data_IF_859899443144
#
_entry.id   IF_859899443144
#
_cell.length_a   1.000
_cell.length_b   1.000
_cell.length_c   1.000
_cell.angle_alpha   90.00
_cell.angle_beta   90.00
_cell.angle_gamma   90.00
#
_symmetry.space_group_name_H-M   'P 1'
#
loop_
_entity.id
_entity.type
_entity.pdbx_description
1 polymer ?
#
# COMPACT_ATOMS: atom_id res chain seq x y z
N UNK A 1 -28.68 54.65 42.77
CA UNK A 1 -27.35 53.91 41.73
C UNK A 1 -26.50 53.36 42.57
N UNK A 2 -25.61 52.30 41.79
CA UNK A 2 -24.82 51.33 41.90
C UNK A 2 -25.56 49.97 41.93
N UNK A 3 -25.87 49.31 41.07
CA UNK A 3 -25.96 47.55 41.15
C UNK A 3 -25.67 47.43 39.99
N UNK A 4 -25.70 47.60 38.93
CA UNK A 4 -25.63 47.38 37.56
C UNK A 4 -24.17 46.56 36.97
N UNK A 5 -23.35 46.74 37.81
CA UNK A 5 -22.02 46.32 37.26
C UNK A 5 -21.08 45.10 38.01
N UNK A 6 -22.13 44.33 38.86
CA UNK A 6 -21.51 43.02 39.15
C UNK A 6 -22.07 41.75 38.17
N UNK A 7 -23.14 42.15 38.17
CA UNK A 7 -23.94 41.06 36.82
C UNK A 7 -23.05 41.16 35.50
N UNK A 8 -22.62 41.67 34.77
CA UNK A 8 -21.51 42.03 33.72
C UNK A 8 -20.40 41.14 33.93
N UNK A 9 -19.38 41.61 35.16
CA UNK A 9 -18.11 40.97 35.22
C UNK A 9 -18.25 39.87 35.69
N UNK A 10 -19.45 38.99 36.63
CA UNK A 10 -19.56 37.16 36.20
C UNK A 10 -19.84 36.45 35.02
N UNK A 11 -20.54 37.29 34.09
CA UNK A 11 -21.15 36.62 32.86
C UNK A 11 -19.92 36.68 32.38
N UNK A 12 -18.95 37.39 32.05
CA UNK A 12 -17.85 37.34 31.25
C UNK A 12 -16.92 36.49 31.85
N UNK A 13 -16.51 36.26 33.52
CA UNK A 13 -15.63 35.13 33.49
C UNK A 13 -16.52 33.68 33.56
N UNK A 14 -17.10 33.68 33.03
CA UNK A 14 -18.58 31.85 32.73
C UNK A 14 -17.85 31.54 31.59
N UNK A 15 -18.09 32.43 30.74
CA UNK A 15 -17.96 32.54 29.36
C UNK A 15 -16.44 32.38 29.06
N UNK A 16 -15.70 32.90 29.38
CA UNK A 16 -13.83 33.09 29.03
C UNK A 16 -13.80 31.40 29.95
N UNK A 17 -14.03 30.64 30.73
CA UNK A 17 -13.78 29.07 31.10
C UNK A 17 -15.02 28.31 30.10
N UNK A 18 -15.98 28.35 29.79
CA UNK A 18 -16.31 27.43 28.92
C UNK A 18 -15.30 27.28 27.48
N UNK A 19 -14.75 27.81 27.06
CA UNK A 19 -13.79 27.92 25.64
C UNK A 19 -12.13 27.37 25.97
N UNK A 20 -11.88 26.87 27.14
CA UNK A 20 -10.67 26.19 27.70
C UNK A 20 -10.89 24.48 27.86
N UNK A 21 -12.26 24.20 27.73
CA UNK A 21 -11.87 22.73 27.77
C UNK A 21 -12.97 22.10 26.44
N UNK A 22 -12.43 22.57 25.54
CA UNK A 22 -12.15 22.00 23.89
C UNK A 22 -11.07 22.10 24.17
N UNK A 23 -10.22 20.85 25.00
CA UNK A 23 -9.35 20.11 24.97
C UNK A 23 -9.40 19.47 23.51
N UNK A 24 -8.52 19.40 22.86
CA UNK A 24 -8.64 18.46 21.99
C UNK A 24 -7.96 17.50 22.10
N UNK A 25 -9.41 16.42 21.99
CA UNK A 25 -9.46 15.47 21.90
C UNK A 25 -8.19 15.32 20.19
N UNK A 26 -6.77 14.63 20.86
CA UNK A 26 -6.62 13.55 20.31
C UNK A 26 -6.79 12.34 20.15
N UNK A 27 -7.89 12.07 18.75
CA UNK A 27 -8.55 11.34 18.39
C UNK A 27 -6.93 10.14 17.87
N UNK A 28 -7.09 9.59 19.32
CA UNK A 28 -6.55 7.67 19.41
C UNK A 28 -7.35 7.11 19.19
N UNK A 29 -8.19 7.15 17.60
CA UNK A 29 -8.53 6.38 16.74
C UNK A 29 -7.41 5.92 16.11
N UNK A 30 -6.82 5.04 16.53
CA UNK A 30 -6.54 3.68 16.00
C UNK A 30 -7.38 3.17 15.31
N UNK A 31 -8.09 3.74 14.62
CA UNK A 31 -8.93 2.89 13.55
C UNK A 31 -8.23 1.41 13.22
N UNK A 32 -9.23 0.66 14.13
CA UNK A 32 -8.93 -0.71 14.14
C UNK A 32 -9.53 -0.95 12.59
N UNK A 33 -8.34 -1.48 11.94
CA UNK A 33 -8.58 -1.96 10.65
C UNK A 33 -9.31 -3.01 10.40
N UNK A 34 -10.49 -3.01 10.19
CA UNK A 34 -11.29 -4.20 10.00
C UNK A 34 -10.75 -5.08 8.59
N UNK A 35 -10.52 -5.70 9.44
CA UNK A 35 -9.90 -7.08 8.65
C UNK A 35 -11.53 -7.51 7.72
N UNK A 36 -11.36 -7.76 6.86
CA UNK A 36 -12.45 -8.20 5.57
C UNK A 36 -12.11 -9.36 5.91
N UNK A 37 -12.96 -9.94 6.65
CA UNK A 37 -12.72 -11.92 6.82
C UNK A 37 -13.75 -12.17 5.67
N UNK A 38 -13.13 -11.72 4.29
CA UNK A 38 -13.43 -11.99 2.95
C UNK A 38 -13.15 -13.45 2.08
N UNK A 39 -13.79 -14.52 2.30
CA UNK A 39 -13.04 -15.61 1.35
C UNK A 39 -12.90 -15.78 0.03
N UNK A 40 -13.37 -14.94 -0.34
CA UNK A 40 -13.36 -13.69 -1.70
C UNK A 40 -12.15 -13.58 -2.38
N UNK A 41 -11.34 -14.11 -2.95
CA UNK A 41 -10.38 -13.92 -3.98
C UNK A 41 -10.81 -12.98 -4.94
N UNK A 42 -10.12 -11.83 -5.47
CA UNK A 42 -10.16 -11.23 -6.50
C UNK A 42 -8.84 -11.34 -7.41
N UNK A 43 -8.71 -12.00 -8.56
CA UNK A 43 -8.05 -12.18 -9.80
C UNK A 43 -8.34 -11.30 -11.24
N UNK A 44 -7.58 -11.14 -11.93
CA UNK A 44 -7.34 -10.22 -13.01
C UNK A 44 -6.91 -11.22 -14.54
N UNK A 45 -6.98 -11.39 -15.29
CA UNK A 45 -7.15 -11.97 -16.35
C UNK A 45 -6.89 -10.82 -17.66
N UNK A 46 -5.80 -10.61 -17.78
CA UNK A 46 -5.66 -9.51 -18.58
C UNK A 46 -6.54 -8.22 -18.69
N UNK A 47 -7.34 -8.25 -19.05
CA UNK A 47 -8.51 -7.03 -18.65
C UNK A 47 -9.65 -7.20 -17.83
N UNK A 48 -9.90 -8.17 -17.15
CA UNK A 48 -11.22 -8.55 -16.70
C UNK A 48 -10.34 -8.78 -15.07
N UNK A 49 -11.82 -8.28 -14.29
CA UNK A 49 -11.50 -8.72 -12.83
C UNK A 49 -12.46 -9.50 -12.58
N UNK A 50 -12.54 -10.92 -11.85
CA UNK A 50 -13.03 -11.86 -11.15
C UNK A 50 -12.60 -12.06 -9.86
N UNK A 51 -13.88 -12.57 -9.24
CA UNK A 51 -14.09 -12.92 -7.41
C UNK A 51 -14.57 -14.11 -7.50
N UNK A 52 -14.00 -14.49 -7.11
CA UNK A 52 -14.72 -16.02 -6.57
C UNK A 52 -14.29 -16.75 -5.02
N UNK A 53 -14.64 -17.58 -4.13
CA UNK A 53 -14.29 -18.06 -3.15
C UNK A 53 -13.26 -18.83 -3.38
N UNK A 54 -11.83 -19.21 -2.16
CA UNK A 54 -11.05 -20.24 -2.22
C UNK A 54 -10.88 -21.40 -3.44
N UNK A 55 -12.26 -21.92 -3.52
CA UNK A 55 -12.86 -23.36 -3.68
C UNK A 55 -12.85 -22.97 -5.71
N UNK A 56 -12.91 -21.40 -6.20
CA UNK A 56 -13.50 -21.31 -7.03
C UNK A 56 -14.89 -21.40 -7.21
N UNK A 57 -15.78 -21.74 -6.41
CA UNK A 57 -17.10 -21.32 -6.52
C UNK A 57 -17.72 -19.92 -6.86
N UNK A 58 -18.72 -19.63 -7.26
CA UNK A 58 -19.01 -18.14 -7.43
C UNK A 58 -18.02 -17.32 -8.31
N UNK A 59 -17.49 -18.33 -9.57
CA UNK A 59 -16.93 -16.87 -10.36
C UNK A 59 -17.94 -15.87 -10.93
N UNK A 60 -17.24 -14.86 -10.77
CA UNK A 60 -18.43 -13.62 -11.11
C UNK A 60 -17.41 -12.30 -12.01
N UNK A 61 -17.61 -12.18 -13.01
CA UNK A 61 -16.75 -10.81 -14.18
C UNK A 61 -17.21 -9.72 -12.82
N UNK A 62 -16.66 -9.21 -12.24
CA UNK A 62 -16.27 -7.63 -11.46
C UNK A 62 -16.39 -6.90 -12.69
N UNK A 63 -15.20 -6.45 -13.17
CA UNK A 63 -14.96 -5.30 -14.03
C UNK A 63 -14.90 -5.91 -15.93
N UNK A 64 -15.13 -5.71 -16.52
CA UNK A 64 -14.34 -5.90 -18.28
C UNK A 64 -13.89 -4.68 -18.41
N UNK A 65 -12.64 -4.22 -18.96
CA UNK A 65 -12.16 -3.21 -19.64
C UNK A 65 -11.69 -3.96 -21.13
N UNK A 66 -11.83 -4.76 -21.78
CA UNK A 66 -11.52 -5.23 -22.94
C UNK A 66 -11.80 -4.16 -23.73
N UNK A 67 -11.52 -3.86 -24.17
CA UNK A 67 -11.13 -2.33 -25.80
C UNK A 67 -11.52 -3.15 -27.14
N UNK A 68 -11.28 -4.54 -27.00
CA UNK A 68 -10.93 -5.31 -28.59
C UNK A 68 -10.08 -4.87 -29.53
N UNK A 69 -8.99 -4.49 -29.29
CA UNK A 69 -8.54 -3.74 -30.58
C UNK A 69 -7.55 -2.79 -29.59
N UNK A 70 -5.85 -3.07 -30.13
CA UNK A 70 -4.84 -2.40 -29.19
C UNK A 70 -4.57 -3.15 -28.19
N UNK A 71 -3.22 -2.30 -27.10
CA UNK A 71 -2.65 -3.27 -26.51
C UNK A 71 -3.46 -2.69 -25.22
N UNK A 72 -4.65 -3.17 -24.79
CA UNK A 72 -4.74 -2.78 -22.91
C UNK A 72 -4.61 -4.28 -22.22
N UNK A 73 -4.70 -3.38 -20.98
CA UNK A 73 -4.52 -4.58 -19.65
C UNK A 73 -4.53 -3.96 -18.71
N UNK A 74 -4.79 -5.19 -17.43
CA UNK A 74 -4.61 -4.47 -15.90
C UNK A 74 -3.12 -5.23 -15.43
N UNK A 75 -2.97 -4.30 -15.17
CA UNK A 75 -1.31 -4.40 -14.60
C UNK A 75 -1.19 -4.51 -13.10
N UNK A 76 -1.97 -4.27 -11.95
CA UNK A 76 -1.86 -4.17 -10.51
C UNK A 76 -3.54 -4.21 -10.21
N UNK A 77 -3.59 -4.54 -9.05
CA UNK A 77 -4.33 -4.81 -8.68
C UNK A 77 -4.47 -4.70 -6.67
N UNK A 78 -5.29 -3.77 -5.93
CA UNK A 78 -5.57 -4.43 -4.52
C UNK A 78 -6.73 -3.88 -4.12
N UNK A 79 -7.41 -4.78 -3.28
CA UNK A 79 -8.45 -4.60 -2.26
C UNK A 79 -8.19 -3.90 -1.16
N UNK A 80 -9.16 -2.93 -1.06
CA UNK A 80 -9.45 -1.90 0.07
C UNK A 80 -10.24 -2.40 0.93
N UNK A 81 -9.75 -2.07 2.34
CA UNK A 81 -10.89 -2.41 3.59
C UNK A 81 -12.26 -1.46 3.50
N UNK A 82 -12.56 -0.47 2.27
CA UNK A 82 -13.43 -0.37 2.25
C UNK A 82 -14.34 -0.51 1.33
N UNK A 83 -14.72 -1.82 1.10
CA UNK A 83 -15.22 -2.56 0.16
C UNK A 83 -14.61 -2.01 -1.63
N UNK A 84 -13.91 -1.82 -1.96
CA UNK A 84 -13.20 -1.36 -2.98
C UNK A 84 -11.92 -1.68 -3.52
N UNK A 85 -11.85 -2.02 -4.59
CA UNK A 85 -10.66 -2.54 -5.20
C UNK A 85 -9.80 -1.37 -6.32
N UNK A 86 -8.98 -1.26 -6.29
CA UNK A 86 -7.96 -0.33 -6.99
C UNK A 86 -6.93 -0.65 -7.76
N UNK A 87 -7.22 -0.55 -9.16
CA UNK A 87 -5.89 -1.30 -9.83
C UNK A 87 -5.50 -0.44 -11.46
N UNK A 88 -4.64 -0.88 -11.80
CA UNK A 88 -3.62 -0.29 -12.73
C UNK A 88 -3.88 -0.63 -13.73
N UNK A 89 -4.91 0.44 -15.38
CA UNK A 89 -5.13 0.02 -16.39
C UNK A 89 -4.52 1.00 -17.79
N UNK A 90 -3.73 0.09 -18.41
CA UNK A 90 -3.70 0.30 -19.72
C UNK A 90 -4.54 0.53 -20.76
N UNK A 91 -4.51 1.99 -21.13
CA UNK A 91 -5.87 1.71 -22.27
C UNK A 91 -5.08 1.22 -23.59
N UNK A 92 -6.09 1.16 -24.93
CA UNK A 92 -5.05 0.87 -25.52
C UNK A 92 -4.41 1.66 -26.25
N UNK A 93 -4.81 2.97 -26.66
CA UNK A 93 -4.25 4.37 -27.15
C UNK A 93 -4.01 5.00 -26.04
N UNK A 94 -4.10 4.97 -24.73
CA UNK A 94 -3.79 6.08 -24.06
C UNK A 94 -2.58 5.67 -23.03
N UNK A 95 -2.45 6.30 -21.86
CA UNK A 95 -1.43 6.15 -21.17
C UNK A 95 -2.01 5.16 -20.15
N UNK A 96 -1.19 4.48 -19.01
CA UNK A 96 -1.71 4.13 -17.90
C UNK A 96 -2.45 4.90 -16.89
N UNK A 97 -3.23 4.35 -16.38
CA UNK A 97 -4.24 4.79 -15.34
C UNK A 97 -4.55 3.81 -13.94
N UNK A 98 -4.60 4.90 -12.98
CA UNK A 98 -4.95 4.15 -11.55
C UNK A 98 -6.71 4.43 -11.04
N UNK A 99 -7.67 3.12 -11.34
CA UNK A 99 -8.98 3.22 -11.11
C UNK A 99 -9.34 2.80 -10.23
N UNK A 100 -10.52 3.01 -9.56
CA UNK A 100 -11.23 2.57 -8.79
C UNK A 100 -12.53 1.95 -8.98
N UNK A 101 -12.92 1.21 -8.28
CA UNK A 101 -14.31 0.73 -8.24
C UNK A 101 -14.91 -0.07 -6.93
N UNK A 102 -16.03 -0.05 -6.48
CA UNK A 102 -16.71 -0.89 -5.82
C UNK A 102 -16.48 -2.80 -5.78
N UNK A 103 -16.63 -3.00 -4.70
CA UNK A 103 -16.10 -4.85 -4.85
C UNK A 103 -17.06 -5.26 -5.28
N UNK A 104 -18.31 -4.58 -5.67
CA UNK A 104 -19.15 -5.43 -7.12
C UNK A 104 -19.05 -4.98 -8.61
N UNK A 105 -17.93 -4.42 -8.60
CA UNK A 105 -17.74 -3.81 -9.95
C UNK A 105 -18.27 -2.36 -10.27
N UNK A 106 -19.19 -2.21 -9.42
CA UNK A 106 -19.99 -0.48 -9.81
C UNK A 106 -19.27 0.67 -9.41
N UNK A 107 -19.56 1.71 -9.84
CA UNK A 107 -18.52 2.64 -9.83
C UNK A 107 -17.49 3.14 -10.14
N UNK A 108 -16.95 2.25 -11.39
CA UNK A 108 -15.41 2.79 -11.97
C UNK A 108 -15.10 4.30 -12.42
N UNK A 109 -14.25 4.60 -12.25
CA UNK A 109 -13.66 5.82 -12.44
C UNK A 109 -12.17 5.99 -12.55
N UNK A 110 -12.04 6.85 -13.26
CA UNK A 110 -10.23 6.93 -13.28
C UNK A 110 -9.91 8.04 -12.02
N UNK A 111 -8.87 7.88 -11.13
CA UNK A 111 -8.64 8.76 -9.96
C UNK A 111 -7.68 9.06 -10.46
N UNK A 112 -6.33 8.66 -11.57
CA UNK A 112 -5.12 9.59 -11.95
C UNK A 112 -5.13 8.68 -13.65
N UNK A 113 -4.60 9.78 -14.07
CA UNK A 113 -3.94 9.38 -15.54
C UNK A 113 -2.37 9.83 -15.31
N UNK A 114 -1.49 8.33 -15.97
CA UNK A 114 0.37 8.77 -15.77
C UNK A 114 0.39 9.50 -16.91
N UNK A 115 1.70 9.83 -17.42
CA UNK A 115 2.21 10.14 -18.45
C UNK A 115 2.36 8.77 -19.31
N UNK A 116 2.34 9.22 -20.58
CA UNK A 116 2.72 8.22 -21.53
C UNK A 116 3.57 7.09 -21.21
N UNK A 117 4.83 7.79 -21.08
CA UNK A 117 6.24 6.68 -20.64
C UNK A 117 6.66 6.33 -19.05
N UNK A 118 5.41 6.47 -18.29
CA UNK A 118 4.96 5.86 -16.87
C UNK A 118 4.29 4.82 -17.01
N UNK A 119 4.76 4.21 -16.09
CA UNK A 119 3.97 2.71 -15.68
C UNK A 119 3.79 2.61 -14.03
N UNK A 120 2.91 1.77 -13.80
CA UNK A 120 2.67 1.38 -12.21
C UNK A 120 3.63 0.15 -11.84
N UNK A 121 4.70 0.49 -11.42
CA UNK A 121 4.79 -0.72 -10.65
C UNK A 121 4.92 -1.42 -9.38
N UNK A 122 4.47 -0.72 -8.36
CA UNK A 122 3.46 -1.71 -6.96
C UNK A 122 2.21 -0.80 -6.92
N UNK A 123 0.84 -1.19 -6.35
CA UNK A 123 -0.39 -1.00 -5.84
C UNK A 123 -0.36 -1.43 -4.92
N UNK A 124 -0.70 -0.65 -3.50
CA UNK A 124 -1.14 -1.29 -2.23
C UNK A 124 -1.87 -0.50 -1.77
N UNK A 125 -3.34 -1.15 -1.01
CA UNK A 125 -4.04 0.04 -0.13
C UNK A 125 -3.52 0.01 1.41
N UNK A 126 -3.96 1.14 2.31
CA UNK A 126 -4.05 1.32 3.64
C UNK A 126 -4.68 1.70 4.50
N UNK A 127 -5.66 1.81 5.25
CA UNK A 127 -6.94 2.77 5.53
C UNK A 127 -7.80 2.75 4.19
N UNK A 128 -8.26 4.29 4.31
CA UNK A 128 -8.97 5.31 3.42
C UNK A 128 -7.87 5.57 1.91
N UNK A 129 -6.57 5.17 1.83
CA UNK A 129 -5.88 5.36 0.63
C UNK A 129 -4.96 4.21 0.16
N UNK A 130 -4.52 4.96 -0.91
CA UNK A 130 -3.45 4.00 -1.32
C UNK A 130 -1.91 4.53 -1.22
N UNK A 131 -1.15 3.41 -1.60
CA UNK A 131 0.15 3.79 -1.66
C UNK A 131 0.60 3.12 -3.45
N UNK A 132 1.16 3.42 -3.97
CA UNK A 132 1.65 3.16 -5.39
C UNK A 132 2.86 3.62 -6.16
N UNK A 133 3.73 3.29 -6.89
CA UNK A 133 4.79 3.27 -7.37
C UNK A 133 4.52 3.65 -8.91
N UNK A 134 5.40 5.01 -9.33
CA UNK A 134 5.53 4.82 -10.84
C UNK A 134 6.70 4.84 -11.29
N UNK A 135 6.72 3.95 -12.30
CA UNK A 135 8.05 4.08 -13.06
C UNK A 135 8.18 4.90 -14.19
N UNK A 136 8.80 5.76 -14.72
CA UNK A 136 8.70 6.90 -15.42
C UNK A 136 9.74 6.59 -16.60
N UNK A 137 9.71 6.24 -18.06
CA UNK A 137 11.11 5.58 -18.69
C UNK A 137 11.15 6.29 -19.74
N UNK A 138 10.64 7.84 -20.05
CA UNK A 138 10.62 8.91 -20.71
C UNK A 138 12.56 9.65 -20.60
N UNK A 139 13.39 9.03 -20.16
CA UNK A 139 14.57 8.79 -20.34
C UNK A 139 15.68 7.50 -20.05
N UNK A 140 17.12 7.96 -20.58
CA UNK A 140 17.56 6.76 -20.44
C UNK A 140 17.95 5.70 -19.32
N UNK A 141 17.28 6.91 -17.84
CA UNK A 141 17.61 6.19 -16.54
C UNK A 141 16.21 6.35 -16.33
N UNK A 142 14.88 5.19 -16.05
CA UNK A 142 13.86 5.28 -15.28
C UNK A 142 13.44 6.25 -14.09
N UNK A 143 12.84 7.00 -13.91
CA UNK A 143 12.82 7.70 -12.67
C UNK A 143 11.86 6.86 -11.60
N UNK A 144 11.94 6.36 -10.50
CA UNK A 144 10.91 5.98 -9.47
C UNK A 144 10.06 6.52 -8.57
N UNK A 145 9.67 7.06 -8.65
CA UNK A 145 8.44 8.01 -7.36
C UNK A 145 7.72 6.71 -6.66
N UNK A 146 7.63 6.78 -5.17
CA UNK A 146 6.44 6.55 -4.63
C UNK A 146 5.26 7.54 -4.40
N UNK A 147 3.91 7.53 -4.15
CA UNK A 147 3.51 8.47 -4.01
C UNK A 147 2.15 7.56 -3.03
N UNK A 148 1.16 8.48 -2.35
CA UNK A 148 -0.35 8.06 -1.44
C UNK A 148 -0.95 9.42 -1.86
N UNK A 149 -2.21 8.46 -2.13
CA UNK A 149 -3.57 8.55 -2.97
C UNK A 149 -4.50 8.38 -2.00
N UNK A 150 -5.73 9.25 -1.71
CA UNK A 150 -6.82 8.75 -1.17
C UNK A 150 -7.62 7.99 -1.91
N UNK A 151 -8.19 7.48 -1.78
CA UNK A 151 -9.13 6.09 -2.44
C UNK A 151 -10.41 7.01 -3.43
N UNK A 152 -10.58 8.06 -3.40
CA UNK A 152 -11.53 9.17 -4.17
C UNK A 152 -10.23 10.10 -5.25
N UNK A 153 -8.93 9.88 -5.21
CA UNK A 153 -8.44 10.60 -6.21
C UNK A 153 -7.82 11.83 -5.21
N UNK A 154 -8.02 12.44 -4.10
CA UNK A 154 -7.76 13.37 -3.64
C UNK A 154 -6.39 13.03 -2.60
N UNK A 155 -5.82 14.26 -2.61
CA UNK A 155 -4.28 13.67 -1.47
C UNK A 155 -3.28 13.26 -2.51
N UNK A 156 -2.94 13.37 -3.47
CA UNK A 156 -1.77 12.69 -4.20
C UNK A 156 -0.96 13.39 -3.79
N UNK A 157 0.19 12.95 -2.83
CA UNK A 157 1.68 12.99 -2.66
C UNK A 157 2.88 12.41 -3.05
N UNK A 158 3.61 12.60 -2.98
CA UNK A 158 4.80 11.78 -3.14
C UNK A 158 5.34 11.63 -1.73
N UNK A 159 6.06 10.24 -1.42
CA UNK A 159 6.77 9.89 -0.36
C UNK A 159 8.51 9.54 -0.29
N UNK A 160 9.09 10.43 -0.17
CA UNK A 160 10.38 10.10 0.11
C UNK A 160 10.84 8.75 0.78
N UNK A 161 11.22 7.79 0.39
CA UNK A 161 11.65 6.55 1.08
C UNK A 161 12.94 6.19 1.24
N UNK A 162 14.10 5.69 2.18
CA UNK A 162 15.11 5.35 1.83
C UNK A 162 15.77 4.54 0.85
N UNK A 163 14.55 3.81 0.47
CA UNK A 163 14.61 3.19 -0.52
C UNK A 163 13.70 2.72 -1.86
N UNK A 164 13.27 3.49 -3.21
CA UNK A 164 12.33 3.81 -3.89
C UNK A 164 11.38 2.52 -4.31
N UNK A 165 12.04 1.38 -4.07
CA UNK A 165 11.34 -0.22 -4.55
C UNK A 165 10.16 -0.65 -3.29
N UNK A 166 9.07 -0.79 -4.10
CA UNK A 166 8.14 -1.51 -2.62
C UNK A 166 7.95 -2.65 -3.07
N UNK A 167 7.59 -3.94 -2.50
CA UNK A 167 8.08 -5.12 -2.45
C UNK A 167 6.82 -5.96 -1.94
N UNK A 168 5.92 -5.70 -1.07
CA UNK A 168 5.30 -5.69 -0.16
C UNK A 168 4.56 -5.44 0.65
N UNK A 169 2.66 -5.39 0.99
CA UNK A 169 2.04 -4.70 2.00
C UNK A 169 1.48 -6.13 2.87
N UNK A 170 0.60 -5.67 3.75
CA UNK A 170 0.25 -5.73 5.08
C UNK A 170 -0.44 -5.59 5.96
N UNK A 171 -1.81 -5.43 6.16
CA UNK A 171 -2.16 -3.76 6.70
C UNK A 171 -1.80 -2.71 6.27
N UNK A 172 -1.52 -2.25 6.93
CA UNK A 172 -0.81 -0.40 7.11
C UNK A 172 0.90 -0.40 7.43
N UNK A 173 0.74 -1.74 6.94
CA UNK A 173 3.25 -1.89 6.66
C UNK A 173 3.21 -2.34 5.15
N UNK A 174 4.54 -2.00 5.03
CA UNK A 174 4.97 -2.04 3.93
C UNK A 174 6.25 -2.79 3.49
N UNK A 175 7.29 -2.91 2.60
CA UNK A 175 7.95 -3.13 2.75
C UNK A 175 8.73 -2.63 1.59
N UNK A 176 9.40 -1.52 1.55
CA UNK A 176 11.07 -1.50 0.45
C UNK A 176 12.00 -1.97 0.05
N UNK A 177 12.24 -2.24 -0.77
CA UNK A 177 13.33 -2.84 -0.81
C UNK A 177 14.28 -1.95 -1.85
N UNK A 178 16.00 -2.73 -1.97
CA UNK A 178 17.51 -2.68 -2.97
C UNK A 178 17.73 -3.31 -3.12
N UNK A 179 17.76 -4.10 -3.93
CA UNK A 179 18.67 -5.39 -4.32
C UNK A 179 19.93 -4.94 -4.91
N UNK A 180 20.85 -4.88 -4.45
CA UNK A 180 22.46 -5.14 -4.80
C UNK A 180 22.63 -6.24 -6.27
N UNK A 181 22.73 -6.08 -7.28
CA UNK A 181 23.01 -6.99 -8.39
C UNK A 181 24.63 -6.95 -8.83
N UNK A 182 25.15 -5.97 -7.97
CA UNK A 182 26.61 -5.61 -8.29
C UNK A 182 27.31 -6.75 -7.58
N UNK A 183 27.95 -7.86 -8.55
CA UNK A 183 29.26 -9.01 -8.35
C UNK A 183 28.34 -10.40 -8.45
N UNK A 184 29.35 -11.27 -8.05
CA UNK A 184 29.39 -12.78 -7.47
C UNK A 184 27.68 -12.63 -6.61
N UNK A 185 28.11 -12.13 -5.91
CA UNK A 185 27.33 -12.58 -4.65
C UNK A 185 26.03 -11.65 -4.58
N UNK A 186 24.68 -11.48 -5.19
CA UNK A 186 23.70 -10.56 -4.85
C UNK A 186 23.38 -10.26 -3.59
N UNK A 187 22.53 -9.60 -3.31
CA UNK A 187 22.07 -8.99 -1.88
C UNK A 187 21.10 -8.05 -2.28
N UNK A 188 20.27 -8.06 -0.74
CA UNK A 188 19.02 -7.27 -0.74
C UNK A 188 19.03 -6.49 0.65
N UNK A 189 18.40 -4.99 0.28
CA UNK A 189 18.40 -4.59 2.03
C UNK A 189 16.66 -4.28 1.63
N UNK A 190 16.41 -4.27 3.20
CA UNK A 190 14.64 -3.67 2.99
C UNK A 190 14.33 -2.92 3.96
N UNK A 191 13.60 -1.94 3.90
CA UNK A 191 12.85 -1.47 4.84
C UNK A 191 11.53 -1.52 4.96
N UNK A 192 11.05 -1.42 6.31
CA UNK A 192 10.04 -1.34 6.84
C UNK A 192 9.14 -0.45 7.08
N UNK A 193 8.17 0.16 6.00
CA UNK A 193 7.68 1.38 6.68
C UNK A 193 6.24 1.25 7.11
N UNK A 194 6.39 1.88 8.30
CA UNK A 194 4.49 1.63 9.12
C UNK A 194 4.00 3.23 8.57
N UNK A 195 3.06 2.71 8.62
CA UNK A 195 1.73 4.15 9.04
C UNK A 195 0.94 3.92 9.93
N UNK A 196 0.92 5.05 10.78
CA UNK A 196 -0.15 5.24 11.86
C UNK A 196 -0.94 6.15 12.19
N UNK A 197 -2.25 6.14 11.71
CA UNK A 197 -3.13 7.07 11.41
C UNK A 197 -3.07 7.77 9.95
N UNK A 198 -2.82 6.87 8.99
CA UNK A 198 -2.74 7.31 7.18
C UNK A 198 -1.68 8.12 7.32
N UNK A 199 -0.73 8.25 8.31
CA UNK A 199 0.50 9.01 8.33
C UNK A 199 1.88 8.09 8.10
N UNK A 200 2.79 8.42 7.50
CA UNK A 200 4.06 7.40 7.69
C UNK A 200 4.65 8.03 9.26
N UNK A 201 4.96 6.84 9.37
CA UNK A 201 5.45 6.51 11.03
C UNK A 201 6.77 6.51 11.02
N UNK A 202 7.89 7.30 10.70
CA UNK A 202 9.38 7.04 10.59
C UNK A 202 9.79 6.81 12.02
N UNK A 203 9.70 6.65 12.87
CA UNK A 203 9.49 6.51 14.52
C UNK A 203 9.61 4.60 14.59
N UNK A 204 8.60 4.19 13.57
CA UNK A 204 8.23 3.03 13.91
C UNK A 204 9.10 1.81 12.99
N UNK A 205 8.92 2.94 11.86
CA UNK A 205 10.03 2.19 10.84
C UNK A 205 11.44 1.99 10.64
N UNK A 206 11.63 0.86 10.01
CA UNK A 206 13.06 0.52 10.34
C UNK A 206 13.96 -0.20 9.06
N UNK A 207 15.01 -0.57 9.41
CA UNK A 207 15.81 -1.15 8.40
C UNK A 207 15.96 -2.77 8.94
N UNK A 208 15.66 -3.83 7.74
CA UNK A 208 16.34 -4.91 7.91
C UNK A 208 17.54 -5.26 7.69
N UNK A 209 18.31 -6.29 8.19
CA UNK A 209 19.67 -6.08 8.04
C UNK A 209 19.77 -6.95 6.29
N UNK A 210 21.03 -6.54 5.87
CA UNK A 210 21.28 -6.77 4.36
C UNK A 210 21.10 -8.41 4.68
N UNK A 211 20.81 -9.12 3.50
CA UNK A 211 20.42 -10.47 3.28
C UNK A 211 21.28 -11.15 1.73
N UNK A 212 21.97 -11.84 2.19
CA UNK A 212 22.97 -12.78 0.78
C UNK A 212 21.89 -13.35 -0.01
N UNK A 213 22.27 -13.25 -1.51
CA UNK A 213 20.89 -14.08 -2.43
C UNK A 213 20.11 -13.00 -2.78
N UNK A 214 19.36 -13.38 -4.00
CA UNK A 214 18.30 -12.92 -4.40
C UNK A 214 17.02 -13.15 -4.16
N UNK A 215 16.19 -11.72 -3.87
CA UNK A 215 14.93 -12.35 -3.38
C UNK A 215 13.84 -12.61 -4.68
N UNK A 216 12.93 -13.66 -4.20
CA UNK A 216 12.05 -14.16 -5.33
C UNK A 216 11.12 -14.26 -5.31
N UNK A 217 10.24 -13.74 -4.10
CA UNK A 217 9.42 -13.33 -4.06
C UNK A 217 9.35 -12.89 -2.76
N UNK A 218 8.01 -12.28 -1.82
CA UNK A 218 7.89 -11.18 -0.33
C UNK A 218 6.29 -11.09 0.05
N UNK A 219 6.00 -11.27 0.92
CA UNK A 219 4.50 -11.17 1.75
C UNK A 219 4.74 -10.65 2.92
N UNK A 220 3.46 -9.93 3.83
CA UNK A 220 3.64 -9.49 4.65
C UNK A 220 2.11 -10.05 5.33
N UNK A 221 2.01 -10.26 6.57
CA UNK A 221 0.71 -10.61 6.82
C UNK A 221 -0.13 -9.51 6.80
N UNK A 222 -1.73 -10.34 7.09
CA UNK A 222 -3.07 -9.55 7.11
C UNK A 222 -2.79 -7.70 8.37
N UNK A 223 -1.77 -8.49 9.55
CA UNK A 223 -2.02 -7.54 10.79
C UNK A 223 -0.54 -6.97 10.13
N UNK A 224 0.39 -6.98 9.40
CA UNK A 224 1.57 -6.16 9.00
C UNK A 224 2.15 -6.67 9.76
N UNK A 225 2.51 -7.74 10.80
CA UNK A 225 3.60 -7.55 11.61
C UNK A 225 4.47 -9.07 11.31
N UNK A 226 4.30 -9.98 10.46
CA UNK A 226 4.68 -10.96 10.52
C UNK A 226 5.56 -10.78 7.96
N UNK A 227 6.70 -10.90 8.13
CA UNK A 227 7.17 -10.68 7.06
C UNK A 227 7.70 -12.02 6.13
N UNK A 228 7.12 -12.47 4.95
CA UNK A 228 7.58 -13.96 4.54
C UNK A 228 8.29 -13.55 3.30
N UNK A 229 9.41 -14.02 3.06
CA UNK A 229 10.47 -14.18 1.90
C UNK A 229 10.97 -15.23 1.47
N UNK A 230 11.03 -15.28 0.07
CA UNK A 230 11.98 -16.37 -0.44
C UNK A 230 13.35 -15.85 -1.27
N UNK A 231 14.31 -16.41 -1.02
CA UNK A 231 15.42 -16.28 -1.13
C UNK A 231 16.62 -17.33 -1.87
N UNK A 232 16.97 -17.08 -2.92
CA UNK A 232 18.13 -18.25 -3.68
C UNK A 232 19.36 -17.67 -3.43
N UNK A 233 20.21 -18.35 -3.54
CA UNK A 233 21.67 -17.65 -3.86
C UNK A 233 22.32 -16.88 -5.21
N UNK A 234 21.24 -17.40 -6.29
CA UNK A 234 21.32 -16.38 -7.43
C UNK A 234 20.10 -16.68 -8.15
N UNK A 235 20.65 -16.05 -9.71
CA UNK A 235 19.15 -16.02 -10.37
C UNK A 235 18.84 -17.41 -10.91
N UNK A 236 20.30 -18.56 -11.32
CA UNK A 236 20.29 -19.85 -11.67
C UNK A 236 19.56 -20.96 -10.94
N UNK A 237 19.81 -20.91 -9.68
CA UNK A 237 19.49 -21.86 -8.78
C UNK A 237 17.88 -21.83 -9.11
N UNK A 238 17.87 -22.80 -8.87
CA UNK A 238 16.01 -23.28 -8.41
C UNK A 238 15.86 -23.97 -7.03
N UNK A 239 16.95 -23.67 -5.88
CA UNK A 239 16.99 -24.34 -4.90
C UNK A 239 16.57 -22.70 -4.25
N UNK A 240 15.71 -22.82 -3.12
CA UNK A 240 15.37 -21.47 -2.37
C UNK A 240 15.16 -21.68 -1.31
N UNK A 241 15.26 -20.96 -0.41
CA UNK A 241 15.02 -20.91 1.32
C UNK A 241 13.83 -19.98 1.27
N UNK A 242 12.65 -20.02 2.32
CA UNK A 242 11.66 -19.76 2.79
C UNK A 242 12.10 -18.85 4.26
N UNK A 243 11.83 -17.87 4.34
CA UNK A 243 12.30 -16.68 5.53
C UNK A 243 11.35 -16.33 6.55
N UNK A 244 10.81 -16.53 7.25
CA UNK A 244 9.62 -15.56 8.19
C UNK A 244 10.40 -14.36 9.20
N UNK A 245 10.04 -13.44 9.27
CA UNK A 245 10.47 -12.60 10.13
C UNK A 245 9.09 -11.57 10.69
N UNK A 246 9.17 -11.41 11.86
CA UNK A 246 8.64 -11.14 12.82
C UNK A 246 9.01 -9.52 12.62
N UNK A 247 8.10 -8.38 11.83
CA UNK A 247 8.35 -6.96 11.93
C UNK A 247 7.50 -5.90 12.66
N UNK A 248 6.67 -6.46 13.64
CA UNK A 248 6.14 -6.02 14.38
C UNK A 248 7.59 -4.95 15.39
N UNK A 249 8.25 -5.43 15.55
CA UNK A 249 9.56 -4.43 16.16
C UNK A 249 10.52 -4.73 15.65
N UNK A 250 11.62 -3.59 15.79
CA UNK A 250 13.70 -3.32 15.19
C UNK A 250 14.09 -4.70 16.09
N UNK A 251 14.60 -5.28 15.52
CA UNK A 251 15.99 -6.19 15.78
C UNK A 251 15.48 -7.80 15.82
N UNK A 252 13.97 -8.41 15.43
CA UNK A 252 14.18 -9.59 14.87
C UNK A 252 14.67 -10.33 14.03
N UNK A 253 15.39 -11.11 14.21
CA UNK A 253 16.02 -12.00 13.62
C UNK A 253 14.67 -13.30 12.12
N UNK A 254 15.17 -13.26 10.91
CA UNK A 254 14.48 -14.26 10.07
C UNK A 254 14.99 -14.86 10.21
N UNK A 255 13.85 -16.57 10.60
CA UNK A 255 13.97 -17.87 11.04
C UNK A 255 13.51 -18.25 9.21
N UNK A 256 14.72 -19.20 8.97
CA UNK A 256 14.22 -20.13 7.75
C UNK A 256 13.46 -21.08 8.52
N UNK A 257 12.40 -21.76 7.74
CA UNK A 257 11.36 -22.12 7.97
C UNK A 257 10.95 -23.64 6.98
N UNK A 258 11.51 -23.16 5.66
CA UNK A 258 12.09 -23.92 4.76
C UNK A 258 12.94 -23.69 3.39
N UNK A 259 13.31 -25.45 3.26
CA UNK A 259 14.21 -25.28 1.62
C UNK A 259 13.27 -26.02 0.97
N UNK A 260 13.34 -25.41 -0.62
CA UNK A 260 13.33 -26.69 -1.44
C UNK A 260 14.33 -26.62 -2.69
N UNK A 261 14.38 -27.82 -2.87
CA UNK A 261 15.78 -28.20 -4.21
C UNK A 261 14.94 -28.36 -5.02
#
# INVERSE_FOLDING_TARGET
MKTSNLYQTVLVLVIANAFLFTSCKKDNSTETEKTLESNLVFFVDTFRVYSSDLEGNGLKALVDEDEKSGNNYINAITFSNNNKFVYGYKTASGNMQIKVANADGSNKKVLKSLTSTASIGFLGSFGDKIMYSTIDYGSSKPVTEIRTMAEDGSSDTPISLPRPSLAARGGSTFVSMNEDYSGTNPSFGAYVVKFKNGTWDEASSFNIPKVNGVRRASAISTDGNTLVYVSSANYTTLTYDVFVLDISKRDNIAKKVLSHT
#
